data_IF_027727805233
#
_entry.id   IF_027727805233
#
_cell.length_a   1.000
_cell.length_b   1.000
_cell.length_c   1.000
_cell.angle_alpha   90.00
_cell.angle_beta   90.00
_cell.angle_gamma   90.00
#
_symmetry.space_group_name_H-M   'P 1'
#
loop_
_entity.id
_entity.type
_entity.pdbx_description
1 polymer ?
#
# COMPACT_ATOMS: atom_id res chain seq x y z
N UNK A 1 -17.21 28.62 -17.79
CA UNK A 1 -17.82 27.24 -16.98
C UNK A 1 -17.03 26.07 -18.24
N UNK A 2 -17.24 25.86 -19.11
CA UNK A 2 -16.95 24.98 -20.09
C UNK A 2 -14.85 25.00 -20.31
N UNK A 3 -14.46 25.86 -20.73
CA UNK A 3 -12.98 26.54 -21.01
C UNK A 3 -12.40 25.62 -19.80
N UNK A 4 -12.43 26.43 -18.53
CA UNK A 4 -11.29 25.80 -17.66
C UNK A 4 -11.84 24.24 -16.50
N UNK A 5 -12.82 23.77 -17.37
CA UNK A 5 -12.94 22.31 -17.06
C UNK A 5 -11.97 21.61 -17.81
N UNK A 6 -11.75 21.92 -19.15
CA UNK A 6 -11.40 21.10 -20.58
C UNK A 6 -9.39 21.44 -20.06
N UNK A 7 -9.45 22.75 -19.19
CA UNK A 7 -8.11 23.42 -19.08
C UNK A 7 -7.76 22.92 -17.76
N UNK A 8 -8.56 22.35 -17.21
CA UNK A 8 -8.08 21.00 -15.86
C UNK A 8 -8.01 19.86 -15.83
N UNK A 9 -8.73 19.40 -17.13
CA UNK A 9 -8.59 18.27 -17.61
C UNK A 9 -7.59 17.79 -18.32
N UNK A 10 -7.08 18.58 -19.23
CA UNK A 10 -5.90 18.52 -19.71
C UNK A 10 -4.68 18.57 -18.94
N UNK A 11 -4.43 18.89 -17.90
CA UNK A 11 -3.25 19.46 -16.84
C UNK A 11 -3.22 17.97 -15.73
N UNK A 12 -4.57 17.58 -15.99
CA UNK A 12 -4.57 16.31 -14.97
C UNK A 12 -3.77 15.04 -15.90
N UNK A 13 -4.33 15.03 -17.25
CA UNK A 13 -3.90 14.14 -17.83
C UNK A 13 -2.05 14.29 -18.72
N UNK A 14 -1.86 15.16 -18.39
CA UNK A 14 -0.23 15.61 -18.61
C UNK A 14 0.50 15.25 -17.28
N UNK A 15 -0.26 15.42 -15.59
CA UNK A 15 0.63 14.85 -14.81
C UNK A 15 0.50 13.75 -14.63
N UNK A 16 -0.56 13.06 -14.69
CA UNK A 16 -0.85 11.59 -15.11
C UNK A 16 0.52 10.64 -15.52
N UNK A 17 0.04 11.33 -16.98
CA UNK A 17 1.47 11.02 -17.99
C UNK A 17 3.23 11.04 -17.29
N UNK A 18 3.31 12.04 -16.50
CA UNK A 18 4.66 12.55 -15.87
C UNK A 18 4.84 11.81 -15.14
N UNK A 19 4.14 11.12 -14.61
CA UNK A 19 4.13 10.22 -13.53
C UNK A 19 4.25 8.93 -13.96
N UNK A 20 3.48 8.41 -14.71
CA UNK A 20 3.89 7.33 -15.53
C UNK A 20 5.20 7.34 -15.96
N UNK A 21 5.70 7.87 -16.65
CA UNK A 21 7.20 8.26 -17.53
C UNK A 21 8.11 8.09 -15.86
N UNK A 22 7.81 8.88 -14.48
CA UNK A 22 8.65 8.59 -13.77
C UNK A 22 8.61 6.93 -13.63
N UNK A 23 7.53 6.52 -13.44
CA UNK A 23 7.25 5.02 -12.99
C UNK A 23 8.25 3.93 -13.98
N UNK A 24 8.23 4.51 -15.05
CA UNK A 24 9.25 4.03 -16.31
C UNK A 24 10.63 4.17 -16.00
N UNK A 25 11.10 5.57 -15.82
CA UNK A 25 12.74 5.72 -15.81
C UNK A 25 13.10 4.91 -14.14
N UNK A 26 12.25 5.17 -13.20
CA UNK A 26 12.61 4.14 -12.12
C UNK A 26 12.45 2.75 -12.36
N UNK A 27 12.41 2.14 -13.35
CA UNK A 27 12.57 0.46 -13.51
C UNK A 27 11.36 -0.02 -14.08
N UNK A 28 10.18 0.17 -13.11
CA UNK A 28 9.23 -0.47 -13.21
C UNK A 28 8.87 -1.33 -14.56
N UNK A 29 8.55 -2.03 -15.04
CA UNK A 29 8.02 -2.69 -15.95
C UNK A 29 6.67 -3.86 -16.31
N UNK A 30 5.94 -3.81 -15.28
CA UNK A 30 4.66 -4.56 -15.02
C UNK A 30 3.57 -3.75 -15.48
N UNK A 31 3.06 -4.12 -16.59
CA UNK A 31 2.23 -3.25 -17.19
C UNK A 31 0.80 -2.74 -16.31
N UNK A 32 0.36 -4.44 -15.94
CA UNK A 32 -0.33 -4.31 -14.96
C UNK A 32 -0.50 -3.07 -13.88
N UNK A 33 0.70 -3.60 -12.90
CA UNK A 33 1.02 -2.18 -11.70
C UNK A 33 0.92 -0.88 -12.54
N UNK A 34 1.64 -0.45 -13.59
CA UNK A 34 1.51 0.92 -14.03
C UNK A 34 -0.13 0.96 -14.66
N UNK A 35 -0.47 0.35 -14.72
CA UNK A 35 -2.11 0.77 -14.91
C UNK A 35 -3.11 0.80 -14.10
N UNK A 36 -2.59 -0.36 -12.80
CA UNK A 36 -3.89 -0.01 -12.09
C UNK A 36 -3.33 1.39 -11.28
N UNK A 37 -1.89 2.07 -11.40
CA UNK A 37 -1.53 3.14 -10.55
C UNK A 37 -2.08 4.56 -11.95
N UNK A 38 -2.31 4.28 -12.60
CA UNK A 38 -2.83 5.13 -13.69
C UNK A 38 -4.34 5.09 -13.49
N UNK A 39 -5.12 4.23 -13.28
CA UNK A 39 -6.45 4.48 -13.11
C UNK A 39 -7.15 4.64 -11.98
N UNK A 40 -5.89 5.07 -11.00
CA UNK A 40 -6.36 5.52 -9.41
C UNK A 40 -6.12 6.99 -8.94
N UNK A 41 -6.98 7.66 -8.82
CA UNK A 41 -6.69 9.02 -9.22
C UNK A 41 -6.25 9.97 -7.67
N UNK A 42 -4.90 9.33 -7.56
CA UNK A 42 -4.18 9.50 -6.43
C UNK A 42 -4.63 10.87 -5.85
N UNK A 43 -4.79 12.15 -6.46
CA UNK A 43 -5.35 13.32 -6.04
C UNK A 43 -6.56 13.17 -4.77
N UNK A 44 -7.36 12.09 -5.51
CA UNK A 44 -8.37 12.13 -4.78
C UNK A 44 -8.10 11.19 -3.62
N UNK A 45 -7.30 10.61 -2.96
CA UNK A 45 -6.73 9.78 -1.73
C UNK A 45 -5.81 11.10 -0.83
N UNK A 46 -5.40 12.00 -1.58
CA UNK A 46 -4.48 13.21 -1.04
C UNK A 46 -5.52 14.48 -0.51
N UNK A 47 -5.17 14.82 0.86
CA UNK A 47 -5.63 15.56 1.52
C UNK A 47 -5.74 17.08 0.95
N UNK A 48 -6.67 17.67 1.08
CA UNK A 48 -7.48 18.82 0.11
C UNK A 48 -5.77 19.70 -0.18
N UNK A 49 -5.04 20.15 0.92
CA UNK A 49 -3.82 21.16 0.95
C UNK A 49 -2.49 20.85 -0.12
N UNK A 50 -2.66 19.01 -0.37
CA UNK A 50 -1.94 18.41 -1.11
C UNK A 50 -1.89 17.82 -2.98
N UNK A 51 -3.41 18.04 -2.68
CA UNK A 51 -3.68 17.92 -4.09
C UNK A 51 -3.00 17.85 -5.20
N UNK A 52 -2.51 19.36 -5.52
CA UNK A 52 -1.79 20.00 -6.56
C UNK A 52 -0.47 19.01 -6.61
N UNK A 53 0.40 18.67 -5.73
CA UNK A 53 1.61 17.58 -5.74
C UNK A 53 1.07 16.22 -5.49
N UNK A 54 -0.20 15.53 -5.74
CA UNK A 54 -0.36 14.12 -5.07
C UNK A 54 0.26 13.64 -6.35
N UNK A 55 0.45 13.54 -7.86
CA UNK A 55 0.68 13.29 -8.89
C UNK A 55 2.18 13.04 -8.83
N UNK A 56 3.02 13.99 -8.29
CA UNK A 56 4.37 14.02 -8.07
C UNK A 56 4.98 12.60 -7.52
N UNK A 57 6.36 12.63 -7.45
CA UNK A 57 6.88 11.12 -7.01
C UNK A 57 7.30 11.56 -5.53
N UNK A 58 6.41 12.01 -4.71
CA UNK A 58 6.48 12.60 -3.26
C UNK A 58 5.81 12.13 -2.31
N UNK A 59 6.07 11.79 -1.02
CA UNK A 59 4.90 11.13 -0.70
C UNK A 59 4.48 12.42 0.86
N UNK A 60 3.04 12.41 0.73
CA UNK A 60 2.38 13.51 1.25
C UNK A 60 2.15 13.36 2.52
N UNK A 61 1.96 13.71 3.31
CA UNK A 61 1.19 13.81 5.08
C UNK A 61 0.04 13.79 5.04
N UNK A 62 -0.59 12.84 5.98
CA UNK A 62 -2.21 12.69 6.31
C UNK A 62 -2.34 12.86 7.68
N UNK A 63 -3.63 12.42 7.97
CA UNK A 63 -3.77 12.74 9.35
C UNK A 63 -3.08 11.34 9.81
N UNK A 64 -3.38 12.01 11.60
CA UNK A 64 -2.57 11.39 12.45
C UNK A 64 -1.30 10.72 12.05
N UNK A 65 -0.36 11.90 12.03
CA UNK A 65 0.66 12.06 11.66
C UNK A 65 1.47 10.79 10.84
N UNK A 66 0.35 9.82 9.96
CA UNK A 66 0.56 9.25 8.84
C UNK A 66 1.57 9.54 7.79
N UNK A 67 1.60 9.36 6.46
CA UNK A 67 1.89 9.64 5.09
C UNK A 67 1.76 8.31 4.19
N UNK A 68 0.92 8.96 3.02
CA UNK A 68 0.94 8.11 1.56
C UNK A 68 2.11 8.24 1.03
N UNK A 69 2.81 6.85 1.01
CA UNK A 69 3.77 6.55 0.04
C UNK A 69 4.46 7.30 -1.57
N UNK A 70 5.41 7.22 -1.70
CA UNK A 70 5.48 7.54 -3.10
C UNK A 70 4.92 6.91 -3.68
N UNK A 71 4.41 7.25 -4.90
CA UNK A 71 3.97 6.58 -6.42
C UNK A 71 4.90 5.41 -6.58
N UNK A 72 6.12 5.99 -6.73
CA UNK A 72 7.68 4.80 -7.79
C UNK A 72 7.64 3.40 -6.19
N UNK A 73 7.77 3.73 -4.91
CA UNK A 73 7.70 3.14 -3.39
C UNK A 73 6.17 2.13 -3.68
N UNK A 74 5.26 2.86 -3.93
CA UNK A 74 4.03 1.75 -4.28
C UNK A 74 4.24 0.68 -5.17
N UNK A 75 4.08 1.55 -6.17
CA UNK A 75 4.36 0.13 -7.57
C UNK A 75 5.38 -0.78 -7.51
N UNK A 76 6.50 -0.23 -6.61
CA UNK A 76 7.70 -1.24 -6.91
C UNK A 76 7.16 -2.56 -5.53
N UNK A 77 6.28 -1.76 -4.81
CA UNK A 77 5.79 -3.32 -4.32
C UNK A 77 5.28 -3.98 -4.59
N UNK A 78 3.74 -3.45 -5.26
CA UNK A 78 2.77 -4.47 -6.20
C UNK A 78 3.61 -5.05 -7.01
N UNK A 79 4.57 -4.53 -8.05
CA UNK A 79 5.67 -5.33 -8.59
C UNK A 79 6.08 -6.85 -8.29
N UNK A 80 6.68 -6.53 -6.83
CA UNK A 80 7.44 -7.66 -6.39
C UNK A 80 6.07 -8.54 -5.65
N UNK A 81 4.96 -8.22 -5.11
CA UNK A 81 3.86 -8.97 -4.38
C UNK A 81 3.29 -9.90 -5.97
N UNK A 82 3.55 -9.66 -7.32
CA UNK A 82 2.89 -10.39 -7.99
C UNK A 82 1.82 -10.83 -7.88
N UNK A 83 0.77 -10.20 -7.76
CA UNK A 83 -0.70 -9.56 -7.82
C UNK A 83 -1.63 -10.49 -9.17
N UNK A 84 -2.39 -11.22 -8.87
CA UNK A 84 -3.02 -11.77 -9.82
C UNK A 84 -4.60 -11.45 -9.70
N UNK A 85 -5.04 -11.17 -10.58
CA UNK A 85 -6.79 -10.95 -10.68
C UNK A 85 -7.81 -12.04 -9.97
N UNK A 86 -7.26 -13.30 -9.55
CA UNK A 86 -8.05 -14.28 -9.08
C UNK A 86 -7.31 -14.22 -7.40
N UNK A 87 -6.61 -13.12 -7.08
CA UNK A 87 -5.58 -13.33 -5.57
C UNK A 87 -6.26 -12.35 -4.60
N UNK A 88 -6.52 -12.93 -3.44
CA UNK A 88 -7.43 -12.10 -2.43
C UNK A 88 -6.23 -11.65 -1.61
N UNK A 89 -6.00 -10.45 -0.95
CA UNK A 89 -5.43 -9.39 -0.88
C UNK A 89 -5.23 -9.00 1.00
N UNK A 90 -4.09 -8.96 1.64
CA UNK A 90 -4.47 -8.30 3.07
C UNK A 90 -3.77 -6.54 3.02
N UNK A 91 -3.89 -5.67 3.38
CA UNK A 91 -2.75 -4.64 3.05
C UNK A 91 -2.68 -4.34 5.44
N UNK A 92 -2.07 -4.02 5.53
CA UNK A 92 -1.64 -3.31 6.82
C UNK A 92 -1.18 -1.92 6.45
N UNK A 93 -1.77 -1.37 7.06
CA UNK A 93 -1.88 0.15 6.90
C UNK A 93 -2.44 0.83 6.28
N UNK A 94 -4.03 0.72 5.70
CA UNK A 94 -4.54 1.88 4.98
C UNK A 94 -4.24 2.54 4.73
N UNK A 95 -4.20 3.58 5.53
CA UNK A 95 -3.66 4.49 5.74
C UNK A 95 -4.22 6.39 5.06
N UNK A 96 -4.44 6.41 3.64
CA UNK A 96 -5.20 7.24 2.47
C UNK A 96 -6.31 6.38 2.24
N UNK A 97 -5.66 5.39 1.78
CA UNK A 97 -6.46 4.37 1.02
C UNK A 97 -6.42 4.01 -0.18
N UNK A 98 -5.11 5.13 -0.74
CA UNK A 98 -4.91 4.80 -2.03
C UNK A 98 -3.58 3.27 -2.28
N UNK A 99 -3.16 3.06 -0.92
CA UNK A 99 -2.62 1.64 -1.57
C UNK A 99 -3.93 0.33 -1.88
N UNK A 100 -4.76 0.41 -0.85
CA UNK A 100 -5.75 -0.07 -0.97
C UNK A 100 -6.57 0.09 -2.60
N UNK A 101 -7.00 1.15 -2.98
CA UNK A 101 -7.74 1.15 -4.33
C UNK A 101 -6.61 0.81 -5.18
N UNK A 102 -5.54 0.72 -5.11
CA UNK A 102 -4.66 0.73 -6.59
C UNK A 102 -4.23 -1.12 -6.57
N UNK A 103 -4.61 -1.71 -5.33
CA UNK A 103 -4.75 -2.98 -5.01
C UNK A 103 -6.00 -3.48 -5.69
N UNK A 104 -7.04 -2.74 -5.28
CA UNK A 104 -8.57 -3.31 -6.37
C UNK A 104 -8.61 -3.56 -7.11
N UNK A 105 -7.14 -2.91 -8.52
CA UNK A 105 -7.52 -2.70 -9.84
C UNK A 105 -6.99 -4.17 -10.14
N UNK A 106 -5.66 -4.64 -9.20
CA UNK A 106 -4.91 -5.72 -9.63
C UNK A 106 -5.55 -7.40 -9.21
N UNK A 107 -6.16 -7.31 -7.79
CA UNK A 107 -6.48 -8.53 -7.16
C UNK A 107 -8.75 -8.85 -7.09
N UNK A 108 -8.75 -10.15 -6.71
CA UNK A 108 -10.39 -10.12 -6.45
C UNK A 108 -10.90 -9.79 -5.46
N UNK A 109 -10.11 -9.53 -4.07
CA UNK A 109 -10.71 -9.11 -3.07
C UNK A 109 -9.65 -8.12 -2.42
N UNK A 110 -9.60 -7.43 -1.61
CA UNK A 110 -8.72 -6.24 -0.85
C UNK A 110 -9.51 -6.12 0.01
N UNK A 111 -8.58 -6.80 1.60
CA UNK A 111 -9.02 -6.29 2.97
C UNK A 111 -7.42 -5.46 3.14
N UNK A 112 -8.13 -3.85 3.70
CA UNK A 112 -6.97 -3.43 4.14
C UNK A 112 -7.30 -2.88 5.50
N UNK A 113 -6.06 -3.09 6.48
CA UNK A 113 -6.34 -3.21 8.50
C UNK A 113 -5.95 -1.29 8.69
N UNK A 114 -6.82 -0.44 9.03
CA UNK A 114 -5.70 0.29 9.77
C UNK A 114 -5.59 0.23 11.04
N UNK A 115 -4.84 1.27 12.28
CA UNK A 115 -5.04 1.43 13.20
C UNK A 115 -5.55 2.56 14.01
N UNK A 116 -6.10 3.22 12.89
CA UNK A 116 -6.71 4.82 13.60
C UNK A 116 -8.26 4.73 12.86
N UNK A 117 -8.56 4.52 13.55
CA UNK A 117 -10.60 4.97 13.38
C UNK A 117 -10.55 5.76 12.42
N UNK A 118 -10.24 6.81 12.61
CA UNK A 118 -10.65 8.21 11.57
C UNK A 118 -9.82 7.82 10.19
N UNK A 119 -8.35 6.89 10.21
CA UNK A 119 -8.39 6.91 8.91
C UNK A 119 -9.06 5.65 8.32
N UNK A 120 -9.55 4.84 8.49
CA UNK A 120 -10.40 3.48 8.53
C UNK A 120 -11.13 4.08 7.70
N UNK A 121 -12.09 5.10 8.43
CA UNK A 121 -12.99 5.80 8.02
C UNK A 121 -13.03 6.64 6.92
N UNK A 122 -12.03 7.42 6.77
CA UNK A 122 -11.53 8.16 5.56
C UNK A 122 -11.56 7.61 3.97
N UNK A 123 -10.23 6.41 4.67
CA UNK A 123 -10.07 5.52 3.38
C UNK A 123 -10.75 4.74 2.99
N UNK A 124 -12.24 4.07 3.73
CA UNK A 124 -13.70 3.47 3.59
C UNK A 124 -14.41 4.26 2.59
N UNK A 125 -14.40 5.45 3.01
CA UNK A 125 -15.12 6.64 2.08
C UNK A 125 -14.95 6.72 0.62
N UNK A 126 -13.05 7.23 0.74
CA UNK A 126 -12.40 7.08 -0.78
C UNK A 126 -12.63 5.98 -1.02
N UNK A 127 -12.51 4.84 -1.13
CA UNK A 127 -12.33 3.50 -1.68
C UNK A 127 -14.08 3.76 -2.24
N UNK A 128 -15.25 3.67 -1.48
CA UNK A 128 -16.57 3.74 -2.29
C UNK A 128 -16.74 4.75 -3.27
N UNK A 129 -16.34 6.17 -2.74
CA UNK A 129 -16.78 7.43 -3.72
C UNK A 129 -15.97 7.08 -5.25
N UNK A 130 -15.03 6.43 -5.07
CA UNK A 130 -14.00 6.18 -6.43
C UNK A 130 -14.19 4.21 -7.17
N UNK A 131 -15.38 3.74 -6.56
CA UNK A 131 -15.90 2.54 -6.91
C UNK A 131 -14.53 1.70 -6.84
N UNK A 132 -13.97 1.64 -5.60
CA UNK A 132 -13.37 0.61 -5.58
C UNK A 132 -14.67 -0.60 -4.51
N UNK A 133 -14.81 -1.62 -5.06
CA UNK A 133 -16.07 -1.89 -4.42
C UNK A 133 -15.45 -3.74 -3.94
N UNK A 134 -14.31 -3.83 -5.07
CA UNK A 134 -13.34 -5.04 -4.26
C UNK A 134 -12.74 -4.62 -2.89
N UNK A 135 -12.67 -3.27 -2.24
CA UNK A 135 -12.01 -3.04 -1.27
C UNK A 135 -12.42 -2.62 -0.01
N UNK A 136 -11.91 -2.74 1.05
CA UNK A 136 -12.71 -2.49 2.47
C UNK A 136 -11.75 -1.97 2.69
N UNK A 137 -11.54 -0.69 4.02
CA UNK A 137 -11.08 -0.40 5.00
C UNK A 137 -11.37 -0.72 6.25
N UNK A 138 -10.82 -1.40 7.09
CA UNK A 138 -11.51 -1.92 8.42
C UNK A 138 -10.49 -1.73 9.64
N UNK A 139 -10.79 -0.92 10.70
CA UNK A 139 -10.53 -0.26 11.95
C UNK A 139 -10.17 -1.80 12.46
N UNK A 140 -8.72 -2.20 12.56
CA UNK A 140 -8.16 -3.24 13.28
C UNK A 140 -7.01 -3.25 13.51
N UNK A 141 -6.17 -3.67 14.60
CA UNK A 141 -4.72 -4.30 14.48
C UNK A 141 -4.32 -5.40 13.28
N UNK A 142 -3.48 -4.40 12.49
CA UNK A 142 -2.84 -4.89 11.57
C UNK A 142 -1.70 -6.23 11.46
N UNK A 143 -1.19 -6.05 12.68
CA UNK A 143 -0.33 -7.27 13.15
C UNK A 143 -0.54 -8.37 13.88
N UNK A 144 -2.28 -7.95 14.43
CA UNK A 144 -2.59 -9.14 15.31
C UNK A 144 -4.59 -9.06 14.55
N UNK A 145 -4.43 -9.32 13.15
CA UNK A 145 -5.60 -9.16 12.37
C UNK A 145 -6.51 -9.96 13.03
N UNK A 146 -8.39 -10.13 13.43
CA UNK A 146 -8.95 -11.38 13.63
C UNK A 146 -8.98 -12.57 12.63
N UNK A 147 -8.60 -13.67 12.82
CA UNK A 147 -8.68 -14.58 12.48
C UNK A 147 -9.92 -15.23 11.56
N UNK A 148 -11.54 -14.45 11.25
CA UNK A 148 -12.33 -14.85 10.74
C UNK A 148 -12.00 -14.40 9.53
N UNK A 149 -11.02 -13.12 9.26
CA UNK A 149 -11.08 -12.56 7.78
C UNK A 149 -10.67 -13.28 6.89
N UNK A 150 -9.92 -14.79 7.83
CA UNK A 150 -9.59 -16.09 6.52
C UNK A 150 -8.23 -16.06 6.37
N UNK A 151 -7.91 -16.63 5.09
CA UNK A 151 -6.44 -16.85 4.12
C UNK A 151 -6.29 -15.65 3.56
N UNK A 152 -5.30 -15.45 2.63
CA UNK A 152 -4.94 -14.42 1.54
C UNK A 152 -3.68 -14.98 1.02
N UNK A 153 -3.76 -14.62 -0.66
CA UNK A 153 -2.79 -15.24 -1.18
C UNK A 153 -1.57 -13.96 -1.06
N UNK A 154 -1.70 -12.88 -0.97
CA UNK A 154 -0.69 -11.66 -0.79
C UNK A 154 -1.25 -10.72 0.41
N UNK A 155 0.15 -10.61 0.88
CA UNK A 155 -0.32 -9.67 2.28
C UNK A 155 0.79 -8.85 2.00
N UNK A 156 1.00 -7.54 2.34
CA UNK A 156 1.44 -6.44 1.82
C UNK A 156 1.29 -5.54 3.45
N UNK A 157 2.36 -5.14 3.56
CA UNK A 157 2.73 -4.60 5.16
C UNK A 157 3.31 -2.94 4.85
N UNK A 158 2.64 -2.04 4.82
CA UNK A 158 2.99 -0.49 4.73
C UNK A 158 3.53 0.16 5.93
N UNK A 159 4.39 -0.54 6.65
CA UNK A 159 4.96 -0.29 7.54
C UNK A 159 6.32 -1.10 8.25
N UNK A 160 7.08 -0.56 8.98
CA UNK A 160 8.49 -1.56 9.34
C UNK A 160 8.15 -2.16 10.20
N UNK A 161 8.72 -3.13 10.71
CA UNK A 161 8.19 -3.98 11.41
C UNK A 161 9.98 -4.97 11.85
N UNK A 162 9.83 -5.48 12.96
CA UNK A 162 11.76 -6.47 13.37
C UNK A 162 11.38 -7.74 12.80
N UNK A 163 10.22 -8.10 12.51
CA UNK A 163 10.24 -9.30 12.39
C UNK A 163 9.12 -9.77 11.26
N UNK A 164 8.72 -10.59 10.58
CA UNK A 164 7.68 -11.16 10.08
C UNK A 164 6.53 -11.30 11.08
N UNK A 165 5.53 -10.88 11.18
CA UNK A 165 4.42 -10.88 12.45
C UNK A 165 3.86 -12.53 11.96
N UNK A 166 3.63 -13.54 12.95
CA UNK A 166 3.29 -14.84 12.90
C UNK A 166 2.43 -14.95 12.67
N UNK A 167 1.18 -13.93 12.97
CA UNK A 167 -0.45 -13.75 12.41
C UNK A 167 -0.67 -14.15 11.19
N UNK A 168 0.34 -12.85 10.72
CA UNK A 168 0.18 -12.81 9.15
C UNK A 168 0.69 -13.96 8.35
N UNK A 169 1.97 -14.77 8.78
CA UNK A 169 2.40 -15.62 8.31
C UNK A 169 1.32 -16.70 8.09
N UNK A 170 0.71 -16.80 9.68
CA UNK A 170 -0.50 -17.76 9.24
C UNK A 170 -1.70 -17.87 8.54
N UNK A 171 -2.07 -16.85 8.31
CA UNK A 171 -2.37 -16.30 7.38
C UNK A 171 -2.70 -16.23 5.65
N UNK A 172 -1.20 -16.61 5.24
CA UNK A 172 -0.96 -17.01 4.14
C UNK A 172 -1.66 -18.38 4.00
N UNK A 173 -2.31 -18.32 2.33
CA UNK A 173 -2.83 -20.01 1.53
C UNK A 173 -1.06 -19.93 1.30
N UNK A 174 -1.02 -21.52 0.67
CA UNK A 174 0.03 -22.47 0.35
C UNK A 174 0.23 -21.63 -1.75
N UNK A 175 1.55 -21.24 -1.97
CA UNK A 175 1.54 -20.41 -2.65
C UNK A 175 1.39 -18.89 -2.12
N UNK A 176 1.49 -18.62 -1.56
CA UNK A 176 0.79 -17.21 -0.78
C UNK A 176 2.20 -16.33 -0.82
N UNK A 177 2.45 -15.08 -0.66
CA UNK A 177 3.41 -14.32 -0.53
C UNK A 177 3.24 -12.94 0.41
N UNK A 178 3.82 -12.58 1.57
CA UNK A 178 4.12 -11.81 2.14
C UNK A 178 5.33 -10.54 1.90
N UNK A 179 4.68 -9.37 1.77
CA UNK A 179 6.23 -8.38 1.65
C UNK A 179 5.73 -6.82 2.83
N UNK A 180 7.08 -6.61 3.63
CA UNK A 180 6.91 -6.02 4.78
C UNK A 180 8.49 -5.74 4.37
N UNK A 181 8.66 -4.26 5.01
CA UNK A 181 9.62 -3.53 5.33
C UNK A 181 10.43 -4.23 6.98
N UNK A 182 11.39 -4.50 6.80
CA UNK A 182 12.08 -4.71 7.99
C UNK A 182 13.09 -3.60 8.49
N UNK A 183 13.13 -3.74 10.01
CA UNK A 183 13.63 -2.78 10.78
C UNK A 183 15.40 -3.43 11.22
N UNK A 184 16.31 -2.83 10.45
CA UNK A 184 17.46 -3.88 10.60
C UNK A 184 17.83 -2.80 12.34
N UNK A 185 18.72 -3.63 12.90
CA UNK A 185 19.02 -3.06 14.19
C UNK A 185 20.46 -2.16 13.78
N UNK A 186 19.93 -1.27 13.71
CA UNK A 186 21.31 -0.15 14.37
C UNK A 186 22.40 0.51 15.48
N UNK A 187 23.52 -0.03 15.82
CA UNK A 187 24.01 0.46 16.85
C UNK A 187 23.60 2.16 16.69
N UNK A 188 23.50 2.00 18.61
CA UNK A 188 23.09 3.78 19.39
C UNK A 188 23.94 5.05 17.99
N UNK A 189 22.74 5.46 17.75
CA UNK A 189 23.45 6.88 16.81
C UNK A 189 24.04 6.71 15.43
N UNK A 190 23.49 5.52 14.44
CA UNK A 190 23.29 5.29 13.38
C UNK A 190 21.85 4.93 13.19
N UNK A 191 21.67 5.39 11.95
CA UNK A 191 20.01 5.69 11.39
C UNK A 191 19.60 3.96 10.74
N UNK A 192 18.75 3.60 11.95
CA UNK A 192 17.89 2.18 11.32
C UNK A 192 18.09 2.62 9.91
N UNK A 193 18.71 0.84 9.38
CA UNK A 193 18.39 1.23 7.58
C UNK A 193 17.04 0.00 8.07
N UNK A 194 16.36 -0.06 6.98
CA UNK A 194 14.72 -0.57 6.12
C UNK A 194 15.00 -1.25 4.90
N UNK A 195 14.98 -2.37 5.06
CA UNK A 195 14.87 -3.42 4.16
C UNK A 195 13.91 -4.04 3.79
N UNK A 196 13.45 -3.88 2.37
CA UNK A 196 11.94 -4.77 1.72
C UNK A 196 12.12 -6.18 1.70
N UNK A 197 11.32 -6.71 2.64
CA UNK A 197 11.79 -8.62 2.60
C UNK A 197 10.27 -8.85 1.82
N UNK A 198 10.56 -10.13 1.08
CA UNK A 198 9.14 -11.18 0.79
C UNK A 198 9.59 -12.35 1.11
N UNK A 199 8.45 -13.02 1.98
CA UNK A 199 8.25 -14.23 1.93
C UNK A 199 7.49 -15.19 1.35
N UNK A 200 7.94 -15.74 0.23
CA UNK A 200 6.93 -16.80 -0.60
C UNK A 200 6.68 -18.48 0.51
N UNK A 201 5.58 -18.57 0.47
CA UNK A 201 5.06 -19.94 1.22
C UNK A 201 4.79 -20.82 0.35
N UNK A 202 5.43 -22.14 0.24
CA UNK A 202 5.25 -22.88 -0.84
C UNK A 202 4.24 -23.91 -0.10
N UNK A 203 4.11 -24.93 -0.92
CA UNK A 203 2.73 -25.82 -1.03
C UNK A 203 2.72 -26.51 0.34
N UNK A 204 4.25 -26.67 0.29
CA UNK A 204 4.32 -27.65 2.20
C UNK A 204 4.70 -27.08 3.43
N UNK A 205 4.40 -25.50 3.08
CA UNK A 205 4.31 -24.39 4.59
C UNK A 205 5.48 -23.94 4.41
N UNK A 206 6.54 -24.37 4.20
CA UNK A 206 7.98 -23.94 4.05
C UNK A 206 8.11 -22.22 3.77
N UNK A 207 8.67 -21.00 4.06
CA UNK A 207 8.72 -20.07 4.05
C UNK A 207 10.57 -20.10 3.37
N UNK A 208 10.22 -18.74 2.04
CA UNK A 208 11.73 -18.50 1.08
C UNK A 208 11.39 -16.93 1.62
N UNK A 209 12.67 -16.68 2.07
CA UNK A 209 12.96 -15.30 2.38
C UNK A 209 13.65 -14.46 1.30
N UNK A 210 13.45 -13.71 0.65
CA UNK A 210 14.10 -12.84 -0.58
C UNK A 210 14.35 -11.25 -0.13
N UNK A 211 15.81 -10.68 0.18
CA UNK A 211 15.45 -9.57 0.49
C UNK A 211 15.54 -8.42 -0.95
N UNK A 212 14.88 -7.56 -1.44
CA UNK A 212 14.83 -6.95 -2.40
C UNK A 212 15.06 -5.79 -2.32
N UNK A 213 15.95 -5.26 -1.12
CA UNK A 213 16.63 -3.76 -0.80
C UNK A 213 16.49 -3.09 -0.15
N UNK A 214 17.20 -1.59 -0.19
CA UNK A 214 16.70 -0.65 0.93
C UNK A 214 15.33 -0.26 0.43
N UNK A 215 14.32 0.67 2.01
CA UNK A 215 13.34 0.82 1.34
C UNK A 215 13.32 1.97 2.77
N UNK A 216 11.97 2.70 2.41
CA UNK A 216 11.92 3.55 3.85
C UNK A 216 10.09 3.68 3.86
N UNK A 217 9.96 3.38 5.40
CA UNK A 217 8.48 2.76 5.70
C UNK A 217 8.49 3.85 7.39
N UNK A 218 7.27 4.29 8.00
CA UNK A 218 7.39 4.16 9.01
C UNK A 218 6.83 3.08 10.07
N UNK A 219 7.52 3.31 11.16
CA UNK A 219 7.53 2.21 12.31
C UNK A 219 6.07 1.79 12.33
N UNK A 220 5.38 0.15 12.38
CA UNK A 220 4.51 -0.45 13.07
C UNK A 220 4.35 -0.43 14.52
N UNK A 221 3.34 0.08 15.22
CA UNK A 221 2.69 0.13 16.64
C UNK A 221 1.92 -0.90 16.73
N UNK A 222 1.98 -2.04 17.72
CA UNK A 222 0.67 -2.93 18.08
C UNK A 222 -0.47 -2.02 18.37
N UNK A 223 -1.50 -2.89 18.60
CA UNK A 223 -2.58 -2.55 19.11
C UNK A 223 -3.21 -1.21 18.22
N UNK A 224 -4.70 -1.27 18.52
CA UNK A 224 -5.56 0.25 17.96
C UNK A 224 -4.85 1.34 18.78
N UNK A 225 -5.02 2.26 18.12
CA UNK A 225 -4.82 3.83 18.62
C UNK A 225 -6.03 4.29 19.44
N UNK A 226 -5.29 4.35 20.59
CA UNK A 226 -6.18 5.42 21.80
C UNK A 226 -6.65 6.42 21.02
N UNK A 227 -5.76 7.55 20.60
CA UNK A 227 -6.06 8.73 19.88
C UNK A 227 -5.74 9.58 19.32
N UNK A 228 -5.36 10.30 18.25
CA UNK A 228 -5.11 10.54 17.03
C UNK A 228 -4.00 10.72 16.60
#
# INVERSE_FOLDING_TARGET
MTEEAGARQASQFEERAALLLTLRQAGLRDLSVLRAIEATPREAFAPYRFRDLANRNLSLPIGCGQTMSRPVELARRLEALKIGRGHRVLEVGAGSGYGAAALAQLASEVISLERFETLAIEASRRLTAHGAENAKAIFADGLDPPRELGRFDRILVQASVGAAPAALIQMLTPGGALLFARREHAPAGARAKERLIKLDRNEDGELRETDLGPCRLGPAIPGLAQAL
#
